data_IF_831990559049
#
_entry.id   IF_831990559049
#
_cell.length_a   1.000
_cell.length_b   1.000
_cell.length_c   1.000
_cell.angle_alpha   90.00
_cell.angle_beta   90.00
_cell.angle_gamma   90.00
#
_symmetry.space_group_name_H-M   'P 1'
#
loop_
_entity.id
_entity.type
_entity.pdbx_description
1 polymer ?
#
# COMPACT_ATOMS: atom_id res chain seq x y z
N UNK A 1 12.13 30.18 23.88
CA UNK A 1 12.52 29.04 23.32
C UNK A 1 11.60 28.07 23.87
N UNK A 2 10.74 28.22 24.69
CA UNK A 2 9.49 27.09 24.45
C UNK A 2 8.58 26.82 23.38
N UNK A 3 8.62 27.71 22.77
CA UNK A 3 7.25 28.06 21.78
C UNK A 3 7.51 27.52 20.09
N UNK A 4 8.87 27.28 20.19
CA UNK A 4 9.50 26.69 18.86
C UNK A 4 9.65 24.89 19.52
N UNK A 5 9.99 24.49 20.60
CA UNK A 5 10.05 23.33 20.79
C UNK A 5 8.46 22.51 20.85
N UNK A 6 7.33 23.71 20.93
CA UNK A 6 6.32 22.89 21.03
C UNK A 6 6.01 22.78 19.20
N UNK A 7 6.04 24.05 18.49
CA UNK A 7 6.00 23.99 17.01
C UNK A 7 6.45 22.64 16.42
N UNK A 8 8.09 22.42 16.49
CA UNK A 8 8.99 21.27 16.11
C UNK A 8 7.85 19.94 16.59
N UNK A 9 7.60 19.81 17.86
CA UNK A 9 6.88 18.47 18.40
C UNK A 9 5.52 18.68 17.44
N UNK A 10 4.77 19.01 17.41
CA UNK A 10 3.48 19.25 16.68
C UNK A 10 3.75 18.41 14.59
N UNK A 11 4.79 19.12 14.32
CA UNK A 11 5.54 18.96 12.89
C UNK A 11 5.52 17.76 13.23
N UNK A 12 6.68 17.10 14.02
CA UNK A 12 7.19 15.66 13.80
C UNK A 12 6.01 14.75 13.86
N UNK A 13 4.79 14.60 15.04
CA UNK A 13 3.23 14.08 14.99
C UNK A 13 2.64 14.22 13.40
N UNK A 14 2.44 15.73 13.30
CA UNK A 14 1.86 15.42 11.50
C UNK A 14 2.45 14.45 10.64
N UNK A 15 3.76 14.49 10.33
CA UNK A 15 4.69 13.99 9.10
C UNK A 15 4.54 12.32 9.53
N UNK A 16 4.52 12.20 11.30
CA UNK A 16 4.67 10.80 11.39
C UNK A 16 3.61 10.53 11.01
N UNK A 17 2.19 10.84 10.98
CA UNK A 17 0.90 10.49 10.56
C UNK A 17 0.63 10.33 9.49
N UNK A 18 1.21 11.41 8.17
CA UNK A 18 1.39 11.07 7.16
C UNK A 18 2.05 10.47 6.66
N UNK A 19 3.33 9.86 6.86
CA UNK A 19 4.20 8.95 6.80
C UNK A 19 3.54 7.50 6.94
N UNK A 20 2.96 7.26 8.20
CA UNK A 20 1.50 5.74 8.43
C UNK A 20 0.80 6.03 7.33
N UNK A 21 0.13 6.78 7.03
CA UNK A 21 -0.99 6.74 6.29
C UNK A 21 -0.16 6.25 4.73
N UNK A 22 0.48 7.06 4.00
CA UNK A 22 1.48 6.66 3.32
C UNK A 22 1.93 5.26 3.14
N UNK A 23 2.62 4.30 4.46
CA UNK A 23 3.31 3.40 4.46
C UNK A 23 1.73 2.22 4.25
N UNK A 24 0.66 2.42 4.92
CA UNK A 24 -0.43 1.89 5.10
C UNK A 24 -1.04 1.81 3.60
N UNK A 25 -1.26 3.29 2.97
CA UNK A 25 -1.35 2.84 1.42
C UNK A 25 -0.61 2.38 0.58
N UNK A 26 0.81 2.57 0.36
CA UNK A 26 1.65 1.66 -0.19
C UNK A 26 2.25 0.35 0.09
N UNK A 27 1.45 0.09 1.03
CA UNK A 27 0.95 -1.73 1.30
C UNK A 27 1.54 -2.70 -0.06
N UNK A 28 2.31 -3.29 0.01
CA UNK A 28 2.26 -3.76 -1.34
C UNK A 28 1.34 -4.95 -1.81
N UNK A 29 -0.16 -4.68 -0.82
CA UNK A 29 -1.10 -5.62 -1.46
C UNK A 29 -1.26 -5.63 -3.01
N UNK A 30 -1.01 -4.36 -3.74
CA UNK A 30 -0.89 -5.17 -4.98
C UNK A 30 0.52 -6.19 -5.27
N UNK A 31 0.32 -6.92 -4.76
CA UNK A 31 1.11 -8.66 -5.30
C UNK A 31 0.81 -8.29 -6.76
N UNK A 32 1.22 -7.66 -7.70
CA UNK A 32 0.54 -7.79 -9.15
C UNK A 32 1.94 -8.79 -9.50
N UNK A 33 1.48 -9.87 -9.56
CA UNK A 33 2.14 -11.22 -10.01
C UNK A 33 2.10 -11.22 -11.68
N UNK A 34 2.89 -10.45 -12.29
CA UNK A 34 3.11 -10.51 -13.88
C UNK A 34 1.56 -10.12 -14.60
N UNK A 35 1.92 -9.80 -15.85
CA UNK A 35 1.32 -9.47 -16.73
C UNK A 35 0.07 -10.51 -17.03
N UNK A 36 -0.93 -10.02 -17.56
CA UNK A 36 -2.21 -11.02 -17.37
C UNK A 36 -3.34 -10.65 -18.38
N UNK A 37 -4.18 -11.15 -19.17
CA UNK A 37 -4.85 -10.65 -19.58
C UNK A 37 -6.54 -11.15 -19.32
N UNK A 38 -6.62 -12.42 -19.29
CA UNK A 38 -7.45 -13.14 -18.43
C UNK A 38 -7.70 -13.65 -16.74
N UNK A 39 -8.67 -13.77 -16.02
CA UNK A 39 -8.05 -14.04 -14.44
C UNK A 39 -7.48 -15.33 -14.47
N UNK A 40 -7.94 -16.50 -15.47
CA UNK A 40 -7.09 -17.39 -15.52
C UNK A 40 -5.66 -17.60 -15.51
N UNK A 41 -5.32 -16.62 -16.07
CA UNK A 41 -3.34 -16.31 -16.26
C UNK A 41 -2.80 -16.11 -14.78
N UNK A 42 -3.53 -16.04 -13.81
CA UNK A 42 -2.81 -15.55 -12.56
C UNK A 42 -3.14 -17.08 -11.66
N UNK A 43 -1.59 -17.04 -10.89
CA UNK A 43 -1.69 -18.18 -10.18
C UNK A 43 -2.64 -18.27 -8.78
N UNK A 44 -3.23 -19.28 -9.12
CA UNK A 44 -4.32 -19.42 -7.39
C UNK A 44 -3.35 -19.82 -6.31
N UNK A 45 -3.52 -19.20 -5.59
CA UNK A 45 -2.76 -19.61 -4.32
C UNK A 45 -4.17 -20.21 -3.29
N UNK A 46 -3.65 -20.93 -2.45
CA UNK A 46 -3.99 -21.85 -1.03
C UNK A 46 -4.68 -21.21 -0.67
N UNK A 47 -5.18 -19.60 -0.37
CA UNK A 47 -5.65 -18.59 0.42
C UNK A 47 -6.02 -17.47 -0.50
N UNK A 48 -6.09 -17.30 -1.48
CA UNK A 48 -7.15 -16.83 -2.16
C UNK A 48 -7.02 -16.26 -3.25
N UNK A 49 -8.11 -15.75 -4.59
CA UNK A 49 -7.85 -16.12 -5.86
C UNK A 49 -7.61 -14.70 -6.48
N UNK A 50 -6.20 -14.74 -7.13
CA UNK A 50 -6.00 -13.77 -7.94
C UNK A 50 -6.63 -13.32 -9.31
N UNK A 51 -7.31 -11.78 -9.51
CA UNK A 51 -8.34 -11.35 -10.67
C UNK A 51 -6.86 -10.58 -11.37
N UNK A 52 -7.25 -10.69 -12.22
CA UNK A 52 -6.61 -9.84 -13.46
C UNK A 52 -7.18 -7.86 -13.41
N UNK A 53 -6.35 -6.87 -12.91
CA UNK A 53 -6.78 -5.89 -13.04
C UNK A 53 -6.18 -5.13 -13.71
N UNK A 54 -6.32 -4.39 -14.43
CA UNK A 54 -5.81 -3.48 -16.07
C UNK A 54 -4.09 -3.75 -16.50
N UNK A 55 -4.22 -5.43 -16.58
CA UNK A 55 -3.45 -6.41 -17.17
C UNK A 55 -2.08 -6.84 -16.01
N UNK A 56 -2.43 -6.52 -14.44
CA UNK A 56 -2.23 -7.39 -13.48
C UNK A 56 -2.35 -8.76 -12.70
N UNK A 57 -2.28 -9.41 -11.78
CA UNK A 57 -3.20 -10.24 -11.36
C UNK A 57 -2.78 -9.93 -10.22
N UNK A 58 -3.87 -9.01 -9.40
CA UNK A 58 -4.41 -8.82 -8.26
C UNK A 58 -4.74 -9.35 -7.18
N UNK A 59 -3.92 -9.62 -5.29
CA UNK A 59 -4.97 -10.52 -4.70
C UNK A 59 -6.03 -9.60 -4.55
N UNK A 60 -7.36 -10.71 -4.46
CA UNK A 60 -8.50 -10.06 -3.88
C UNK A 60 -8.63 -10.46 -2.42
#
# INVERSE_FOLDING_TARGET
>A
MVKTSKFVYVLILFLSIFFSIIVSNSSPGRLSFGDCKIDKDCPKLRGGSFRCRKGKCVLE
#
